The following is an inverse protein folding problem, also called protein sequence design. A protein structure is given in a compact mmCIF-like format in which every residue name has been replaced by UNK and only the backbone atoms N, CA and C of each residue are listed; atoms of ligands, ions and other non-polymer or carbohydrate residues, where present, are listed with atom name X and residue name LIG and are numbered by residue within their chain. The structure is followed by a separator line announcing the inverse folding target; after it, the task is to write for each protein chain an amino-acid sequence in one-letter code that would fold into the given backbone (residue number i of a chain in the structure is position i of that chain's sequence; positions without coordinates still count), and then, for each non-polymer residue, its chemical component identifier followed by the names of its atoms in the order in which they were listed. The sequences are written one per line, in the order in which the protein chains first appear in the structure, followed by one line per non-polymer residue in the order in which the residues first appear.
data_IF_085886734040
#
_entry.id   IF_085886734040
#
_cell.length_a   1.000
_cell.length_b   1.000
_cell.length_c   1.000
_cell.angle_alpha   90.00
_cell.angle_beta   90.00
_cell.angle_gamma   90.00
#
_symmetry.space_group_name_H-M   'P 1'
#
loop_
_entity.id
_entity.type
_entity.pdbx_description
1 polymer ?
#
# COMPACT_ATOMS: atom_id res chain seq x y z
N UNK A 1 17.57 11.07 6.02
CA UNK A 1 16.42 10.13 6.53
C UNK A 1 16.25 10.36 8.01
N UNK A 2 15.35 11.44 8.25
CA UNK A 2 14.74 10.47 9.53
C UNK A 2 13.08 10.57 9.50
N UNK A 3 12.46 8.61 9.85
CA UNK A 3 11.37 8.49 9.70
C UNK A 3 10.11 9.15 10.57
N UNK A 4 10.50 10.41 11.07
CA UNK A 4 9.22 10.84 12.31
C UNK A 4 8.16 11.83 11.99
N UNK A 5 7.99 12.13 10.48
CA UNK A 5 6.76 12.51 9.93
C UNK A 5 5.37 11.77 9.90
N UNK A 6 5.96 10.34 9.39
CA UNK A 6 4.24 9.42 9.26
C UNK A 6 4.17 8.83 9.81
N UNK A 7 3.61 9.51 11.51
CA UNK A 7 3.40 8.76 12.35
C UNK A 7 1.70 8.42 12.58
N UNK A 8 0.87 9.43 11.39
CA UNK A 8 -0.38 9.39 11.49
C UNK A 8 -1.26 9.04 10.46
N UNK A 9 -0.51 9.34 9.31
CA UNK A 9 -0.80 7.86 7.88
C UNK A 9 -0.58 6.72 7.93
N UNK A 10 -2.02 5.84 8.16
CA UNK A 10 -2.03 4.57 8.09
C UNK A 10 -0.95 4.03 6.83
N UNK A 11 -0.84 4.74 5.77
CA UNK A 11 -0.69 4.20 4.43
C UNK A 11 0.71 4.05 4.17
N UNK A 12 1.54 4.72 4.84
CA UNK A 12 3.12 3.95 4.69
C UNK A 12 3.32 2.47 5.92
N UNK A 13 2.62 2.37 6.88
CA UNK A 13 2.44 1.09 8.04
C UNK A 13 1.90 -0.51 7.18
N UNK A 14 0.50 0.64 6.44
CA UNK A 14 -0.25 -0.80 5.33
C UNK A 14 0.60 -1.47 4.49
N UNK A 15 1.58 -0.38 3.79
CA UNK A 15 2.24 -0.15 2.33
C UNK A 15 3.54 -1.13 2.84
N UNK A 16 4.47 -0.99 4.01
CA UNK A 16 4.89 -2.25 4.65
C UNK A 16 4.67 -3.27 4.93
N UNK A 17 3.54 -3.63 5.39
CA UNK A 17 3.00 -4.75 5.66
C UNK A 17 2.89 -5.38 4.42
N UNK A 18 2.03 -4.77 3.68
CA UNK A 18 1.61 -5.26 2.29
C UNK A 18 3.35 -5.75 1.28
N UNK A 19 3.98 -4.92 1.29
CA UNK A 19 5.29 -5.88 0.90
C UNK A 19 5.27 -6.46 1.57
N UNK A 20 5.67 -6.84 3.14
CA UNK A 20 6.32 -8.34 3.57
C UNK A 20 5.45 -9.14 3.35
N UNK A 21 4.10 -9.00 3.49
CA UNK A 21 3.13 -9.77 2.72
C UNK A 21 2.68 -10.55 1.86
N UNK A 22 3.55 -9.68 0.46
CA UNK A 22 3.53 -10.09 -0.76
C UNK A 22 5.31 -10.68 -1.24
N UNK A 23 6.03 -10.33 -0.13
CA UNK A 23 7.14 -11.21 -0.17
C UNK A 23 7.50 -12.57 0.31
N UNK A 24 6.09 -13.32 1.35
CA UNK A 24 5.62 -13.85 1.79
C UNK A 24 5.07 -14.67 0.95
N UNK A 25 3.62 -14.18 0.36
CA UNK A 25 3.24 -15.01 -0.83
C UNK A 25 3.70 -15.39 -1.45
N UNK A 26 4.82 -14.83 -2.29
CA UNK A 26 6.05 -14.97 -3.25
C UNK A 26 6.45 -16.64 -2.99
N UNK A 27 6.74 -16.20 -1.31
CA UNK A 27 7.99 -17.72 -1.04
C UNK A 27 7.11 -18.74 -0.61
N UNK A 28 5.43 -18.67 -0.28
CA UNK A 28 5.15 -19.52 0.05
C UNK A 28 4.31 -20.49 -1.63
N UNK A 29 4.02 -19.45 -2.26
CA UNK A 29 4.13 -19.60 -3.77
C UNK A 29 5.09 -20.79 -4.31
N UNK A 30 6.14 -20.30 -4.09
CA UNK A 30 6.92 -20.99 -4.75
C UNK A 30 7.34 -22.69 -3.86
N UNK A 31 7.30 -22.57 -2.95
CA UNK A 31 7.45 -23.69 -1.88
C UNK A 31 6.00 -24.74 -2.17
N UNK A 32 4.96 -24.06 -2.35
CA UNK A 32 3.86 -24.85 -2.66
C UNK A 32 3.71 -25.83 -3.98
N UNK A 33 4.68 -24.91 -5.01
CA UNK A 33 5.24 -25.62 -6.58
C UNK A 33 6.38 -26.63 -6.44
N UNK A 34 6.95 -26.20 -5.06
CA UNK A 34 8.25 -27.41 -5.44
C UNK A 34 7.85 -28.54 -4.33
N UNK A 35 6.73 -28.26 -3.24
CA UNK A 35 6.60 -29.41 -2.22
C UNK A 35 5.39 -30.47 -2.77
N UNK A 36 5.03 -30.07 -4.33
CA UNK A 36 3.63 -30.99 -4.19
C UNK A 36 2.70 -31.62 -3.39
N UNK A 37 2.54 -30.97 -1.85
CA UNK A 37 1.78 -30.93 -1.53
C UNK A 37 0.35 -30.38 -1.17
N UNK A 38 -0.45 -30.86 -1.14
CA UNK A 38 -1.77 -29.99 -1.26
C UNK A 38 -2.27 -29.14 -0.41
N UNK A 39 -1.87 -29.74 1.11
CA UNK A 39 -1.94 -28.89 2.05
C UNK A 39 -1.93 -27.61 2.29
N UNK A 40 -0.33 -27.62 2.00
CA UNK A 40 0.27 -26.39 1.28
C UNK A 40 0.31 -25.40 0.25
N UNK A 41 -0.72 -26.01 -0.72
CA UNK A 41 -1.52 -25.37 -1.61
C UNK A 41 -2.72 -25.18 -0.87
N UNK A 42 -3.30 -25.37 -0.24
CA UNK A 42 -4.48 -24.64 0.22
C UNK A 42 -4.57 -23.55 1.68
N UNK A 43 -3.50 -24.12 2.08
CA UNK A 43 -3.04 -22.89 3.15
C UNK A 43 -2.51 -22.03 2.65
N UNK A 44 -1.88 -21.82 1.34
CA UNK A 44 -1.70 -20.65 0.62
C UNK A 44 -2.53 -20.03 0.04
N UNK A 45 -3.92 -20.54 -0.59
CA UNK A 45 -4.92 -19.37 -0.94
C UNK A 45 -5.69 -19.39 -0.15
N UNK A 46 -5.75 -19.44 1.12
CA UNK A 46 -6.27 -18.51 2.55
C UNK A 46 -5.35 -17.36 2.98
N UNK A 47 -3.75 -17.46 2.65
CA UNK A 47 -3.18 -16.34 2.60
C UNK A 47 -3.62 -15.33 1.51
N UNK A 48 -3.48 -16.05 0.58
CA UNK A 48 -3.55 -15.06 -1.19
C UNK A 48 -5.40 -14.20 -0.63
N UNK A 49 -5.97 -14.68 0.06
CA UNK A 49 -7.34 -14.01 0.19
C UNK A 49 -6.97 -12.69 1.78
N UNK A 50 -5.84 -12.86 2.38
CA UNK A 50 -5.97 -11.78 3.27
C UNK A 50 -4.68 -11.01 2.44
N UNK A 51 -4.15 -11.14 2.01
CA UNK A 51 -3.07 -10.32 1.19
C UNK A 51 -3.84 -9.69 0.27
N UNK A 52 -4.97 -10.00 -0.61
CA UNK A 52 -5.98 -9.33 -1.68
C UNK A 52 -6.61 -8.47 -0.78
N UNK A 53 -6.47 -8.59 0.76
CA UNK A 53 -8.12 -7.42 1.18
C UNK A 53 -7.16 -6.48 1.67
N UNK A 54 -5.47 -6.47 2.09
CA UNK A 54 -5.02 -5.54 2.35
C UNK A 54 -4.61 -4.63 1.24
N UNK A 55 -4.28 -5.24 -0.03
CA UNK A 55 -4.14 -4.49 -1.03
C UNK A 55 -5.36 -3.78 -1.90
N UNK A 56 -6.38 -4.16 -1.63
CA UNK A 56 -7.75 -3.41 -1.91
C UNK A 56 -7.67 -2.08 -1.13
N UNK A 57 -7.86 -2.85 0.63
CA UNK A 57 -7.97 -1.27 1.22
C UNK A 57 -6.99 -0.57 1.24
N UNK A 58 -5.52 -0.37 0.68
CA UNK A 58 -4.72 0.32 0.36
C UNK A 58 -5.24 1.47 -0.55
N UNK A 59 -5.61 0.59 -1.82
CA UNK A 59 -5.87 1.19 -2.92
C UNK A 59 -7.58 2.02 -3.19
N UNK A 60 -8.19 1.42 -2.24
CA UNK A 60 -9.29 2.30 -1.51
C UNK A 60 -9.08 3.76 -0.55
N UNK A 61 -7.99 3.58 0.22
CA UNK A 61 -7.77 4.77 0.85
C UNK A 61 -6.87 5.92 0.39
N UNK A 62 -6.18 5.38 -0.52
CA UNK A 62 -5.37 6.15 -1.34
C UNK A 62 -6.39 6.65 -2.41
N UNK A 63 -7.36 6.07 -3.22
CA UNK A 63 -8.69 6.58 -3.90
C UNK A 63 -9.07 8.12 -3.15
N UNK A 64 -9.73 7.28 -1.80
CA UNK A 64 -10.62 8.53 -0.81
C UNK A 64 -9.84 9.37 -0.52
N UNK A 65 -8.69 9.36 -0.28
CA UNK A 65 -7.77 10.69 -0.09
C UNK A 65 -7.44 11.82 -1.38
N UNK A 66 -7.38 11.02 -2.48
CA UNK A 66 -7.08 12.11 -3.74
C UNK A 66 -8.28 12.51 -4.36
N UNK A 67 -9.79 11.94 -3.73
CA UNK A 67 -10.97 12.42 -4.54
C UNK A 67 -11.34 14.00 -2.69
N UNK A 68 -10.91 13.37 -1.77
CA UNK A 68 -11.59 14.22 -0.61
C UNK A 68 -10.54 15.58 -0.60
N UNK A 69 -10.82 16.55 -0.47
CA UNK A 69 -10.45 17.64 0.00
C UNK A 69 -8.90 17.74 0.08
N UNK A 70 -8.19 17.46 -0.51
CA UNK A 70 -7.11 17.11 -0.48
C UNK A 70 -6.26 18.36 0.22
N UNK A 71 -6.27 19.45 -0.60
CA UNK A 71 -6.05 20.85 -0.09
C UNK A 71 -6.43 20.85 1.35
N UNK A 72 -6.93 20.68 2.16
CA UNK A 72 -7.75 21.03 3.14
C UNK A 72 -6.80 20.30 4.17
N UNK A 73 -6.89 19.04 4.29
CA UNK A 73 -5.92 17.81 5.04
C UNK A 73 -4.29 18.66 4.94
N UNK A 74 -3.86 18.69 4.02
CA UNK A 74 -2.68 19.00 3.82
C UNK A 74 -2.36 20.47 4.00
N UNK A 75 -3.37 21.60 4.11
CA UNK A 75 -2.79 22.58 5.34
C UNK A 75 -3.12 22.43 6.89
N UNK A 76 -4.04 21.47 6.95
CA UNK A 76 -4.11 21.09 8.70
C UNK A 76 -3.13 20.38 8.93
N UNK A 77 -2.65 19.78 8.08
CA UNK A 77 -1.40 18.68 8.76
C UNK A 77 0.09 19.63 8.48
N UNK A 78 0.00 20.64 7.81
CA UNK A 78 1.00 21.58 7.58
C UNK A 78 1.45 22.67 9.00
N UNK A 79 -0.35 22.94 9.09
CA UNK A 79 0.06 23.58 10.83
C UNK A 79 0.37 22.78 11.51
N UNK A 80 -0.53 21.39 12.16
CA UNK A 80 -0.48 21.46 12.99
C UNK A 80 0.71 19.84 13.63
N UNK A 81 0.89 19.22 12.50
CA UNK A 81 1.45 18.16 12.41
C UNK A 81 2.88 18.39 11.87
N UNK A 82 3.24 18.85 10.98
CA UNK A 82 4.52 18.90 10.69
C UNK A 82 5.75 19.73 11.25
N UNK A 83 6.83 18.83 12.02
CA UNK A 83 7.60 19.64 12.38
C UNK A 83 8.66 20.63 11.85
N UNK A 84 9.16 21.39 12.53
CA UNK A 84 10.05 22.35 11.84
C UNK A 84 11.36 21.77 10.88
N UNK A 85 11.97 20.55 11.26
CA UNK A 85 12.81 20.24 10.29
C UNK A 85 11.86 19.59 8.94
N UNK A 86 11.18 19.10 8.95
CA UNK A 86 10.10 18.16 8.06
C UNK A 86 9.57 19.38 7.27
N UNK A 87 9.37 20.74 7.43
CA UNK A 87 8.78 21.98 6.99
C UNK A 87 9.99 22.44 5.70
N UNK A 88 11.49 22.57 6.46
CA UNK A 88 12.57 22.24 5.76
C UNK A 88 12.83 21.49 4.93
N UNK A 89 12.33 20.35 5.22
CA UNK A 89 13.11 19.18 3.82
C UNK A 89 11.92 19.42 2.62
N UNK A 90 10.55 19.86 2.93
CA UNK A 90 9.74 20.05 2.01
C UNK A 90 9.89 21.47 1.00
N UNK A 91 10.08 22.64 1.80
CA UNK A 91 10.74 23.73 1.21
C UNK A 91 12.04 23.32 0.63
N UNK A 92 13.24 22.65 1.33
CA UNK A 92 14.22 22.50 0.42
C UNK A 92 14.51 21.71 -0.93
N UNK A 93 13.10 20.72 -1.19
CA UNK A 93 12.56 20.11 -2.20
C UNK A 93 11.81 20.78 -3.01
N UNK A 94 10.62 21.34 -2.55
CA UNK A 94 9.76 21.71 -3.44
C UNK A 94 10.40 23.07 -3.92
N UNK A 95 11.58 23.77 -3.39
CA UNK A 95 12.21 24.84 -3.85
C UNK A 95 10.88 26.27 -3.88
N UNK A 96 10.01 26.37 -2.72
CA UNK A 96 9.33 27.08 -2.23
C UNK A 96 9.74 27.74 -0.68
N UNK A 97 8.78 28.76 0.05
CA UNK A 97 8.92 29.12 1.30
C UNK A 97 7.69 29.32 1.41
N UNK A 98 7.57 28.99 2.71
CA UNK A 98 6.00 29.07 3.37
C UNK A 98 4.98 28.26 2.68
N UNK A 99 3.80 28.59 3.46
CA UNK A 99 2.80 27.35 2.76
C UNK A 99 1.79 28.20 1.73
N UNK A 100 1.46 29.57 1.97
CA UNK A 100 0.86 30.58 1.40
C UNK A 100 1.63 31.34 0.62
N UNK A 101 2.58 31.65 1.19
CA UNK A 101 3.03 32.94 1.48
C UNK A 101 4.73 32.87 2.28
N UNK A 102 5.93 32.79 1.70
CA UNK A 102 6.92 33.18 2.62
C UNK A 102 7.22 33.43 3.93
N UNK A 103 6.20 33.94 4.43
CA UNK A 103 5.07 34.64 5.80
C UNK A 103 4.56 33.89 6.57
N UNK A 104 4.12 32.95 5.93
CA UNK A 104 2.53 31.91 6.49
C UNK A 104 3.45 30.64 6.76
N UNK A 105 3.75 30.85 8.12
CA UNK A 105 4.21 28.81 8.53
C UNK A 105 5.27 28.25 8.20
N UNK A 106 6.05 29.24 6.77
CA UNK A 106 7.30 28.83 6.57
C UNK A 106 8.77 28.84 7.76
N UNK A 107 9.18 28.12 7.37
CA UNK A 107 10.32 27.54 8.56
C UNK A 107 12.01 28.62 7.59
N UNK A 108 12.81 29.82 8.50
CA UNK A 108 13.55 30.27 7.60
C UNK A 108 14.97 29.75 7.78
N UNK A 109 15.70 29.71 6.69
CA UNK A 109 16.82 29.22 6.62
C UNK A 109 17.63 29.71 5.01
N UNK A 110 18.85 29.42 5.04
CA UNK A 110 19.70 30.07 4.22
C UNK A 110 18.92 31.13 3.19
N UNK A 111 18.17 29.80 2.26
CA UNK A 111 17.23 29.86 1.14
C UNK A 111 15.76 30.49 1.35
N UNK A 112 15.07 30.48 2.31
CA UNK A 112 14.25 31.69 2.81
C UNK A 112 14.23 31.92 3.90
N UNK A 113 13.70 33.37 3.04
CA UNK A 113 14.04 33.96 4.22
C UNK A 113 12.33 35.53 3.87
N UNK A 114 12.30 36.15 5.12
CA UNK A 114 11.28 36.46 5.00
C UNK A 114 10.50 37.56 3.70
N UNK A 115 12.00 38.09 3.22
CA UNK A 115 11.50 39.42 2.09
C UNK A 115 11.61 38.85 0.78
N UNK A 116 12.03 37.16 0.48
CA UNK A 116 12.52 36.60 -0.95
C UNK A 116 11.55 36.67 -1.36
N UNK A 117 11.18 37.24 -2.60
CA UNK A 117 10.32 36.80 -4.08
C UNK A 117 10.28 35.14 -4.29
N UNK A 118 10.04 34.31 -3.21
CA UNK A 118 9.51 32.62 -3.53
C UNK A 118 8.67 32.42 -3.17
N UNK A 119 7.25 31.62 -4.64
CA UNK A 119 6.23 31.55 -4.50
C UNK A 119 5.81 30.09 -3.23
N UNK A 120 4.51 29.98 -2.81
CA UNK A 120 4.19 29.29 -1.26
C UNK A 120 4.13 27.98 -2.05
N UNK A 121 4.31 27.26 -1.08
CA UNK A 121 4.28 25.56 -1.69
C UNK A 121 3.10 24.74 -1.32
N UNK A 122 2.13 25.46 -1.05
CA UNK A 122 0.71 24.91 -1.58
C UNK A 122 0.21 24.76 -2.84
N UNK A 123 0.62 24.88 -4.13
CA UNK A 123 0.43 24.96 -5.25
C UNK A 123 1.09 23.47 -6.13
N UNK A 124 2.46 23.29 -5.40
CA UNK A 124 3.69 22.68 -5.71
C UNK A 124 3.39 21.58 -4.98
N UNK A 125 3.50 21.76 -3.77
CA UNK A 125 2.66 20.25 -2.61
C UNK A 125 1.86 19.82 -2.94
N UNK A 126 0.18 20.33 -3.23
CA UNK A 126 -1.17 19.83 -3.68
C UNK A 126 -1.09 18.94 -4.89
N UNK A 127 0.12 19.13 -6.07
CA UNK A 127 -0.14 18.68 -7.42
C UNK A 127 0.91 17.57 -7.06
N UNK A 128 2.02 17.27 -5.92
CA UNK A 128 2.63 16.23 -5.49
C UNK A 128 2.25 15.65 -5.11
N UNK A 129 1.33 15.41 -3.99
CA UNK A 129 0.72 14.76 -3.23
C UNK A 129 -0.18 13.74 -3.95
N UNK A 130 -1.30 14.61 -4.91
CA UNK A 130 -2.15 14.22 -5.84
C UNK A 130 -1.91 13.23 -7.02
N UNK A 131 -0.32 13.80 -7.71
CA UNK A 131 0.12 13.08 -8.32
C UNK A 131 0.56 11.32 -7.67
N UNK A 132 1.52 11.45 -6.15
CA UNK A 132 1.91 10.06 -5.84
C UNK A 132 0.39 9.59 -5.59
N UNK A 133 -0.89 10.18 -5.02
CA UNK A 133 -1.44 9.37 -4.66
C UNK A 133 -2.66 8.65 -5.73
N UNK A 134 -2.27 10.14 -7.00
CA UNK A 134 -2.85 8.79 -8.46
C UNK A 134 -2.37 7.74 -8.72
N UNK A 135 -1.45 7.67 -8.90
CA UNK A 135 -0.01 6.57 -8.93
C UNK A 135 -0.37 5.54 -8.24
N UNK A 136 -0.46 5.91 -6.98
CA UNK A 136 -0.85 4.74 -5.83
C UNK A 136 -1.93 3.80 -6.25
N UNK A 137 -3.32 4.61 -6.35
CA UNK A 137 -4.49 3.88 -6.58
C UNK A 137 -4.48 3.74 -7.73
N UNK A 138 -4.24 3.87 -8.68
CA UNK A 138 -4.14 3.20 -10.54
C UNK A 138 -3.46 2.08 -10.60
N UNK A 139 -2.26 2.34 -9.64
CA UNK A 139 -1.64 0.89 -9.66
C UNK A 139 -2.34 -0.23 -8.81
N UNK A 140 -2.54 -0.06 -7.85
CA UNK A 140 -3.33 -1.04 -6.84
C UNK A 140 -4.37 -1.30 -7.02
N UNK A 141 -5.28 -0.73 -8.06
CA UNK A 141 -6.51 -1.50 -8.93
C UNK A 141 -6.11 -2.65 -10.28
N UNK A 142 -5.35 -1.80 -10.95
CA UNK A 142 -4.71 -2.43 -11.96
C UNK A 142 -4.16 -3.83 -11.67
N UNK A 143 -3.05 -3.92 -10.66
CA UNK A 143 -2.47 -5.64 -9.99
C UNK A 143 -4.28 -6.22 -9.05
N UNK A 144 -5.24 -5.53 -8.87
CA UNK A 144 -6.33 -6.27 -8.31
C UNK A 144 -7.30 -7.48 -9.19
N UNK A 145 -6.98 -7.34 -10.64
CA UNK A 145 -7.28 -8.36 -11.48
C UNK A 145 -6.49 -9.64 -11.52
N UNK A 146 -5.04 -9.23 -11.61
CA UNK A 146 -3.77 -9.83 -11.60
C UNK A 146 -3.78 -10.74 -10.26
N UNK A 147 -4.19 -10.17 -9.19
CA UNK A 147 -4.31 -11.49 -8.10
C UNK A 147 -5.54 -12.05 -7.93
N UNK A 148 -6.54 -11.64 -8.45
CA UNK A 148 -7.82 -12.52 -8.69
C UNK A 148 -7.72 -13.92 -9.42
N UNK A 149 -6.88 -13.15 -10.73
CA UNK A 149 -6.80 -14.52 -11.40
C UNK A 149 -5.44 -15.63 -11.25
N UNK A 150 -4.48 -15.43 -10.37
CA UNK A 150 -3.70 -15.87 -9.42
C UNK A 150 -4.48 -17.15 -8.36
N UNK A 151 -5.68 -16.27 -7.78
CA UNK A 151 -6.05 -16.79 -6.66
C UNK A 151 -6.94 -17.92 -7.57
N UNK A 152 -7.73 -17.58 -8.20
CA UNK A 152 -8.59 -18.30 -9.62
C UNK A 152 -7.67 -19.74 -9.68
N UNK A 153 -6.59 -19.50 -10.26
CA UNK A 153 -5.20 -20.44 -10.37
C UNK A 153 -4.78 -21.24 -9.40
N UNK A 154 -4.61 -20.63 -8.93
CA UNK A 154 -4.63 -21.76 -7.58
C UNK A 154 -5.36 -22.62 -7.08
N UNK A 155 -7.00 -21.90 -6.70
CA UNK A 155 -8.52 -22.95 -6.00
C UNK A 155 -8.48 -23.81 -7.48
N UNK A 156 -8.20 -23.68 -8.68
CA UNK A 156 -8.31 -24.92 -9.58
C UNK A 156 -6.91 -25.54 -9.67
N UNK A 157 -5.74 -25.29 -9.17
CA UNK A 157 -4.48 -26.09 -8.89
C UNK A 157 -5.16 -27.29 -7.74
N UNK A 158 -5.57 -26.56 -6.37
CA UNK A 158 -5.94 -27.34 -5.46
C UNK A 158 -7.03 -28.93 -5.37
N UNK A 159 -8.15 -27.70 -6.76
CA UNK A 159 -9.45 -29.05 -6.85
C UNK A 159 -9.20 -29.77 -8.21
N UNK A 160 -8.46 -29.89 -9.31
CA UNK A 160 -8.11 -30.41 -10.53
C UNK A 160 -7.31 -32.39 -10.01
N UNK A 161 -6.48 -31.89 -8.95
CA UNK A 161 -5.83 -33.00 -8.24
C UNK A 161 -6.45 -33.85 -7.25
N UNK A 162 -7.65 -33.48 -7.08
CA UNK A 162 -8.90 -34.27 -6.36
C UNK A 162 -9.85 -35.32 -7.61
N UNK A 163 -9.77 -35.36 -8.93
CA UNK A 163 -10.31 -35.78 -9.45
C UNK A 163 -9.44 -36.95 -10.18
N UNK A 164 -7.74 -37.24 -9.87
CA UNK A 164 -7.38 -38.47 -9.84
C UNK A 164 -6.95 -39.12 -8.57
N UNK A 165 -7.05 -38.28 -7.47
CA UNK A 165 -7.01 -39.10 -5.90
C UNK A 165 -8.34 -39.68 -6.10
N UNK A 166 -9.64 -39.33 -6.26
CA UNK A 166 -11.02 -40.24 -5.96
C UNK A 166 -10.94 -41.14 -6.88
N UNK A 167 -10.48 -41.27 -8.07
CA UNK A 167 -10.62 -41.78 -8.77
C UNK A 167 -9.79 -43.27 -8.81
N UNK A 168 -8.68 -43.00 -8.14
CA UNK A 168 -7.99 -44.02 -7.58
C UNK A 168 -8.36 -45.48 -6.39
N UNK A 169 -9.77 -44.68 -5.79
CA UNK A 169 -9.87 -45.69 -4.26
C UNK A 169 -11.01 -45.77 -4.26
N UNK A 170 -11.38 -47.16 -4.98
CA UNK A 170 -12.43 -47.50 -4.21
C UNK A 170 -12.10 -49.01 -3.42
N UNK A 171 -12.50 -47.68 -1.97
CA UNK A 171 -12.70 -48.55 -1.10
C UNK A 171 -12.38 -48.07 0.29
N UNK A 172 -12.91 -46.64 0.98
CA UNK A 172 -12.93 -46.04 1.67
C UNK A 172 -14.28 -46.08 3.09
N UNK A 173 -14.38 -47.38 2.61
CA UNK A 173 -15.39 -47.38 4.25
C UNK A 173 -15.31 -47.20 5.30
N UNK A 174 -15.63 -45.93 6.12
CA UNK A 174 -15.97 -46.17 7.48
C UNK A 174 -15.89 -46.89 8.23
N UNK A 175 -14.55 -45.99 8.87
CA UNK A 175 -13.69 -46.03 10.36
C UNK A 175 -14.75 -45.22 10.99
N UNK A 176 -15.79 -45.31 11.83
CA UNK A 176 -16.64 -44.81 12.39
C UNK A 176 -17.76 -45.66 13.11
N UNK A 177 -16.96 -47.09 13.53
CA UNK A 177 -17.45 -47.58 14.73
C UNK A 177 -16.42 -48.27 15.39
N UNK A 178 -15.42 -48.44 16.48
CA UNK A 178 -14.84 -48.92 17.19
C UNK A 178 -14.53 -48.03 18.62
#
# INVERSE_FOLDING_TARGET
MPLSSSCSSPIPLVAFGGSVLGIVSAIVGLVGIFKENRIWLSWYTIVLWAVFAVYISVGYIAFRRAKNHLRVHLKDEWIHSYSRDQRLLVQRQLKCCGYQDPTYYGEYDLRCFPMINLPGCQHKYNLYEDNVLTTAWTISFGLAPVQLFVMIAALMCSNHVDGMLRSGRPGLKSFKEQ
#
